data_IF_405991651198
#
_entry.id   IF_405991651198
#
_cell.length_a   1.000
_cell.length_b   1.000
_cell.length_c   1.000
_cell.angle_alpha   90.00
_cell.angle_beta   90.00
_cell.angle_gamma   90.00
#
_symmetry.space_group_name_H-M   'P 1'
#
loop_
_entity.id
_entity.type
_entity.pdbx_description
1 polymer ?
#
# COMPACT_ATOMS: atom_id res chain seq x y z
N UNK A 1 -6.22 -13.40 21.51
CA UNK A 1 -6.53 -14.47 20.76
C UNK A 1 -7.74 -14.57 19.82
N UNK A 2 -9.10 -14.06 20.05
CA UNK A 2 -9.82 -13.96 19.31
C UNK A 2 -9.87 -12.76 18.67
N UNK A 3 -9.60 -12.00 19.50
CA UNK A 3 -9.57 -10.88 18.73
C UNK A 3 -8.64 -10.58 17.36
N UNK A 4 -7.52 -11.02 17.50
CA UNK A 4 -5.91 -10.74 16.90
C UNK A 4 -6.49 -11.57 15.67
N UNK A 5 -6.95 -12.74 16.08
CA UNK A 5 -7.28 -13.55 14.81
C UNK A 5 -7.98 -13.00 13.78
N UNK A 6 -8.96 -12.16 14.13
CA UNK A 6 -9.84 -11.36 13.66
C UNK A 6 -8.79 -10.11 12.95
N UNK A 7 -8.41 -9.31 13.11
CA UNK A 7 -7.38 -8.47 12.92
C UNK A 7 -6.74 -9.10 11.81
N UNK A 8 -5.76 -9.66 12.10
CA UNK A 8 -4.64 -10.98 10.98
C UNK A 8 -5.73 -11.21 9.71
N UNK A 9 -7.18 -11.39 10.19
CA UNK A 9 -7.97 -12.20 8.78
C UNK A 9 -8.26 -10.85 8.09
N UNK A 10 -8.93 -9.72 8.93
CA UNK A 10 -9.14 -8.50 7.89
C UNK A 10 -7.47 -7.83 7.64
N UNK A 11 -6.43 -7.84 7.97
CA UNK A 11 -5.11 -8.03 7.27
C UNK A 11 -4.81 -8.48 6.09
N UNK A 12 -4.80 -9.51 5.93
CA UNK A 12 -5.06 -10.61 4.79
C UNK A 12 -6.00 -10.22 3.73
N UNK A 13 -7.29 -9.81 4.37
CA UNK A 13 -8.32 -9.55 3.33
C UNK A 13 -8.15 -8.56 2.57
N UNK A 14 -7.45 -7.40 3.42
CA UNK A 14 -7.31 -5.84 2.51
C UNK A 14 -6.05 -5.84 1.93
N UNK A 15 -4.98 -6.90 1.93
CA UNK A 15 -3.59 -7.62 1.14
C UNK A 15 -4.32 -7.99 0.13
N UNK A 16 -4.99 -9.38 0.06
CA UNK A 16 -5.76 -9.40 -1.31
C UNK A 16 -6.55 -8.70 -2.16
N UNK A 17 -7.51 -7.86 -1.59
CA UNK A 17 -8.19 -6.62 -2.23
C UNK A 17 -7.34 -5.55 -2.89
N UNK A 18 -6.58 -5.16 -2.03
CA UNK A 18 -5.13 -4.33 -3.44
C UNK A 18 -4.29 -5.01 -4.05
N UNK A 19 -4.26 -6.44 -3.95
CA UNK A 19 -3.42 -6.99 -4.82
C UNK A 19 -4.18 -7.07 -6.32
N UNK A 20 -5.36 -7.50 -5.82
CA UNK A 20 -6.06 -7.86 -7.49
C UNK A 20 -6.98 -6.59 -7.55
N UNK A 21 -6.28 -5.34 -7.05
CA UNK A 21 -6.63 -4.05 -7.46
C UNK A 21 -5.05 -3.83 -8.49
N UNK A 22 -4.23 -4.03 -7.68
CA UNK A 22 -3.18 -3.80 -8.24
C UNK A 22 -3.09 -4.45 -9.90
N UNK A 23 -3.45 -5.96 -9.76
CA UNK A 23 -3.63 -6.73 -11.11
C UNK A 23 -4.66 -5.82 -12.02
N UNK A 24 -5.76 -5.72 -11.46
CA UNK A 24 -7.23 -5.49 -12.47
C UNK A 24 -6.57 -3.78 -13.30
N UNK A 25 -6.01 -2.83 -12.02
CA UNK A 25 -5.99 -1.28 -12.44
C UNK A 25 -4.57 -1.53 -13.72
N UNK A 26 -3.57 -2.49 -13.78
CA UNK A 26 -2.52 -2.30 -14.60
C UNK A 26 -2.72 -2.77 -16.11
N UNK A 27 -3.84 -3.52 -15.90
CA UNK A 27 -4.02 -4.38 -16.99
C UNK A 27 -5.48 -3.29 -18.00
N UNK A 28 -6.27 -2.77 -17.27
CA UNK A 28 -7.01 -1.47 -17.65
C UNK A 28 -6.39 -0.09 -17.95
N UNK A 29 -5.48 0.12 -17.93
CA UNK A 29 -4.01 1.55 -18.39
C UNK A 29 -4.78 1.69 -20.55
N UNK A 30 -5.31 2.65 -20.58
CA UNK A 30 -5.61 3.06 -21.61
C UNK A 30 -4.43 2.70 -22.97
N UNK A 31 -3.25 2.56 -22.56
CA UNK A 31 -1.79 1.77 -23.24
C UNK A 31 -1.93 0.68 -23.65
N UNK A 32 -2.57 -0.32 -22.58
CA UNK A 32 -2.36 -1.38 -22.33
C UNK A 32 -3.63 -2.31 -23.17
N UNK A 33 -4.79 -1.53 -23.14
CA UNK A 33 -6.00 -1.84 -24.19
C UNK A 33 -5.86 -1.65 -25.53
N UNK A 34 -5.38 -0.69 -25.84
CA UNK A 34 -5.22 -0.04 -27.57
C UNK A 34 -3.82 0.43 -27.44
N UNK A 35 -3.03 0.04 -28.74
CA UNK A 35 -2.00 0.73 -29.36
C UNK A 35 -1.96 0.84 -30.72
N UNK A 36 -1.98 2.02 -31.33
CA UNK A 36 -2.23 3.29 -30.70
C UNK A 36 -3.72 4.00 -30.19
N UNK A 37 -3.48 4.57 -29.27
CA UNK A 37 -4.79 4.97 -28.25
C UNK A 37 -6.29 5.29 -28.63
N UNK A 38 -6.85 4.46 -28.48
CA UNK A 38 -8.54 4.82 -29.46
C UNK A 38 -9.35 5.14 -28.32
N UNK A 39 -10.49 5.88 -28.85
CA UNK A 39 -12.01 6.24 -27.81
C UNK A 39 -12.16 5.12 -26.85
N UNK A 40 -12.59 3.62 -27.63
CA UNK A 40 -13.18 2.64 -27.27
C UNK A 40 -12.24 2.68 -26.22
N UNK A 41 -10.79 2.01 -26.29
CA UNK A 41 -9.69 2.00 -24.75
C UNK A 41 -10.14 2.93 -23.81
N UNK A 42 -10.04 4.06 -24.40
CA UNK A 42 -10.28 5.09 -23.02
C UNK A 42 -11.86 5.13 -22.16
N UNK A 43 -12.74 4.37 -23.30
CA UNK A 43 -13.94 4.29 -22.53
C UNK A 43 -13.94 3.18 -21.60
N UNK A 44 -13.62 1.96 -21.92
CA UNK A 44 -13.40 0.71 -21.38
C UNK A 44 -12.75 1.26 -20.22
N UNK A 45 -11.74 1.91 -20.14
CA UNK A 45 -10.71 2.35 -18.85
C UNK A 45 -11.46 2.91 -18.28
N UNK A 46 -12.59 3.71 -18.63
CA UNK A 46 -13.33 4.77 -17.29
C UNK A 46 -14.39 3.30 -17.27
N UNK A 47 -14.77 2.77 -18.06
CA UNK A 47 -15.69 2.01 -17.16
C UNK A 47 -15.53 0.94 -16.33
N UNK A 48 -14.69 0.07 -16.97
CA UNK A 48 -13.73 -0.63 -15.76
C UNK A 48 -13.19 0.11 -14.15
N UNK A 49 -12.71 1.40 -14.39
CA UNK A 49 -12.55 2.16 -13.07
C UNK A 49 -14.22 1.91 -12.65
N UNK A 50 -15.24 2.97 -13.13
CA UNK A 50 -16.84 3.06 -12.81
C UNK A 50 -17.11 1.22 -11.46
N UNK A 51 -16.52 0.27 -12.58
CA UNK A 51 -16.57 -1.19 -11.74
C UNK A 51 -16.00 -1.28 -10.17
N UNK A 52 -15.04 -0.59 -10.14
CA UNK A 52 -13.99 -0.54 -9.00
C UNK A 52 -14.74 0.16 -7.87
N UNK A 53 -15.62 1.05 -8.00
CA UNK A 53 -16.52 1.82 -6.42
C UNK A 53 -17.34 0.95 -6.42
N UNK A 54 -18.42 -0.17 -6.42
CA UNK A 54 -18.81 -1.06 -5.91
C UNK A 54 -18.05 -2.20 -4.79
N UNK A 55 -16.81 -2.47 -5.21
CA UNK A 55 -15.85 -3.21 -5.01
C UNK A 55 -15.57 -2.60 -3.76
N UNK A 56 -15.22 -1.20 -3.51
CA UNK A 56 -14.17 -1.02 -2.32
C UNK A 56 -14.92 -0.24 -1.72
N UNK A 57 -16.49 0.72 -2.33
CA UNK A 57 -16.70 1.70 -1.67
C UNK A 57 -17.82 1.30 -0.03
N UNK A 58 -18.17 1.99 0.45
CA UNK A 58 -18.90 1.58 1.70
C UNK A 58 -20.53 2.02 1.64
N UNK A 59 -20.87 1.47 1.00
CA UNK A 59 -22.43 1.88 0.35
C UNK A 59 -23.30 2.12 1.85
N UNK A 60 -23.30 3.72 2.01
CA UNK A 60 -24.02 4.37 3.07
C UNK A 60 -25.61 3.83 3.18
N UNK A 61 -26.20 3.50 1.88
CA UNK A 61 -27.52 2.68 2.11
C UNK A 61 -28.32 1.90 3.20
N UNK A 62 -29.06 2.45 3.75
CA UNK A 62 -29.43 1.06 4.73
C UNK A 62 -30.14 0.11 4.03
N UNK A 63 -29.77 -0.86 3.19
CA UNK A 63 -29.40 -1.95 2.64
C UNK A 63 -29.28 -3.47 3.12
N UNK A 64 -29.92 -4.32 3.23
CA UNK A 64 -29.93 -5.67 4.22
C UNK A 64 -28.29 -6.02 4.10
N UNK A 65 -27.60 -6.70 4.46
CA UNK A 65 -26.41 -7.00 4.84
C UNK A 65 -25.77 -7.99 3.34
N UNK A 66 -27.16 -8.95 2.69
CA UNK A 66 -26.92 -9.85 1.78
C UNK A 66 -26.86 -9.08 0.69
N UNK A 67 -27.62 -8.05 0.43
CA UNK A 67 -27.88 -7.43 -0.83
C UNK A 67 -26.26 -6.66 -0.88
N UNK A 68 -25.53 -6.14 -0.19
CA UNK A 68 -23.86 -5.49 0.12
C UNK A 68 -22.94 -6.22 -0.48
N UNK A 69 -23.40 -7.76 0.17
CA UNK A 69 -22.23 -8.82 -0.17
C UNK A 69 -22.85 -9.29 -1.80
N UNK A 70 -24.05 -9.16 -2.34
CA UNK A 70 -24.14 -9.92 -3.85
C UNK A 70 -23.43 -8.63 -4.61
N UNK A 71 -24.11 -7.41 -3.87
CA UNK A 71 -23.18 -6.09 -5.21
C UNK A 71 -21.80 -6.56 -5.60
N UNK A 72 -21.11 -6.94 -4.31
CA UNK A 72 -19.63 -6.68 -4.33
C UNK A 72 -19.37 -8.01 -5.47
N UNK A 73 -20.18 -9.38 -5.13
CA UNK A 73 -19.77 -10.75 -5.76
C UNK A 73 -20.19 -10.33 -7.15
N UNK A 74 -21.22 -10.02 -7.49
CA UNK A 74 -21.22 -9.23 -8.81
C UNK A 74 -20.25 -8.53 -9.36
N UNK A 75 -19.30 -7.41 -8.83
CA UNK A 75 -18.46 -6.56 -9.35
C UNK A 75 -17.43 -7.35 -9.33
N UNK A 76 -17.13 -8.36 -8.78
CA UNK A 76 -16.22 -9.16 -8.16
C UNK A 76 -16.25 -10.23 -9.85
N UNK A 77 -17.01 -10.62 -10.03
CA UNK A 77 -17.40 -11.54 -11.10
C UNK A 77 -17.34 -10.58 -12.51
N UNK A 78 -17.91 -9.56 -12.56
CA UNK A 78 -18.01 -8.91 -13.89
C UNK A 78 -16.14 -8.20 -14.22
N UNK A 79 -15.71 -7.78 -12.62
CA UNK A 79 -14.51 -7.45 -13.44
C UNK A 79 -13.16 -8.37 -13.42
N UNK A 80 -13.56 -10.19 -13.05
CA UNK A 80 -12.86 -10.91 -13.01
C UNK A 80 -13.16 -11.32 -14.90
N UNK A 81 -14.17 -11.99 -15.47
CA UNK A 81 -14.93 -11.93 -16.67
C UNK A 81 -14.12 -10.95 -17.60
N UNK A 82 -14.17 -9.42 -17.66
CA UNK A 82 -13.47 -8.59 -17.93
C UNK A 82 -12.54 -8.58 -18.57
N UNK A 83 -11.74 -9.08 -17.37
CA UNK A 83 -9.77 -9.60 -17.33
C UNK A 83 -9.71 -10.50 -18.16
N UNK A 84 -10.65 -11.55 -18.23
CA UNK A 84 -10.23 -12.69 -18.98
C UNK A 84 -10.81 -12.49 -20.43
N UNK A 85 -11.75 -11.69 -20.47
CA UNK A 85 -12.27 -11.54 -21.88
C UNK A 85 -11.84 -10.66 -22.72
N UNK A 86 -11.27 -9.69 -22.01
CA UNK A 86 -10.50 -8.59 -22.80
C UNK A 86 -9.64 -8.57 -23.67
N UNK A 87 -9.23 -8.55 -24.93
CA UNK A 87 -7.83 -8.84 -25.78
C UNK A 87 -7.61 -7.04 -25.65
N UNK A 88 -6.19 -7.38 -25.35
CA UNK A 88 -4.79 -6.16 -24.96
C UNK A 88 -4.56 -5.96 -26.32
N UNK A 89 -3.72 -4.81 -26.15
CA UNK A 89 -3.09 -4.48 -27.71
C UNK A 89 -1.72 -5.33 -27.51
N UNK A 90 -1.13 -5.71 -28.93
CA UNK A 90 -0.33 -6.56 -29.05
C UNK A 90 -0.52 -7.67 -29.41
N UNK A 91 -1.73 -8.70 -28.96
CA UNK A 91 -2.03 -9.55 -28.72
C UNK A 91 -1.91 -10.33 -27.36
N UNK A 92 -1.65 -9.51 -26.06
CA UNK A 92 -1.28 -9.97 -24.78
C UNK A 92 -2.05 -10.84 -24.23
N UNK A 93 -2.12 -11.46 -23.66
CA UNK A 93 -2.93 -12.58 -22.86
C UNK A 93 -3.09 -11.75 -21.05
N UNK A 94 -4.40 -12.26 -20.25
CA UNK A 94 -4.33 -12.16 -19.06
C UNK A 94 -3.13 -12.21 -18.60
N UNK A 95 -2.13 -11.50 -17.75
CA UNK A 95 -0.82 -12.36 -17.27
C UNK A 95 -0.91 -12.21 -15.57
N UNK A 96 -0.90 -12.56 -14.54
CA UNK A 96 -1.42 -12.52 -13.16
C UNK A 96 0.29 -11.17 -13.00
N UNK A 97 1.62 -11.55 -13.54
CA UNK A 97 2.60 -11.05 -13.13
C UNK A 97 2.70 -9.66 -13.50
N UNK A 98 1.67 -9.23 -14.14
CA UNK A 98 1.78 -7.96 -15.09
C UNK A 98 0.62 -6.92 -13.98
N UNK A 99 1.18 -6.69 -13.18
CA UNK A 99 0.62 -6.00 -11.79
C UNK A 99 1.05 -4.57 -11.58
N UNK A 100 0.32 -3.32 -11.06
CA UNK A 100 1.40 -2.31 -10.47
C UNK A 100 1.77 -2.39 -9.43
N UNK A 101 3.18 -2.49 -9.59
CA UNK A 101 4.24 -2.64 -8.04
C UNK A 101 3.87 -1.86 -7.08
N UNK A 102 3.14 -0.43 -7.24
CA UNK A 102 3.24 0.42 -6.14
C UNK A 102 2.48 -0.12 -5.62
N UNK A 103 1.60 -0.39 -6.19
CA UNK A 103 -0.39 -1.19 -4.98
C UNK A 103 0.36 -2.45 -4.79
N UNK A 104 0.95 -3.10 -5.63
CA UNK A 104 1.02 -4.56 -4.53
C UNK A 104 2.10 -4.36 -3.51
N UNK A 105 2.84 -2.97 -3.58
CA UNK A 105 4.31 -2.95 -2.26
C UNK A 105 3.47 -2.50 -1.48
N UNK A 106 2.24 -1.81 -2.02
CA UNK A 106 1.24 -1.28 -0.59
C UNK A 106 0.60 -2.45 -0.32
N UNK A 107 0.08 -3.53 -0.37
CA UNK A 107 -0.74 -4.76 -0.77
C UNK A 107 -0.14 -5.32 0.21
N UNK A 108 1.55 -5.59 0.05
CA UNK A 108 2.78 -6.32 1.25
C UNK A 108 2.43 -5.81 2.47
N UNK A 109 2.94 -4.35 2.25
CA UNK A 109 2.55 -3.30 3.64
C UNK A 109 1.34 -3.88 4.35
N UNK A 110 0.44 -3.50 3.98
CA UNK A 110 -1.11 -3.80 4.66
C UNK A 110 -0.68 -4.86 5.26
N UNK A 111 -0.36 -6.58 4.77
CA UNK A 111 -0.27 -7.36 5.49
C UNK A 111 0.80 -7.41 6.46
N UNK A 112 2.01 -7.24 5.92
CA UNK A 112 3.37 -7.39 6.60
C UNK A 112 3.23 -6.32 7.59
N UNK A 113 2.43 -5.17 7.32
CA UNK A 113 2.79 -3.79 8.52
C UNK A 113 2.08 -4.30 9.57
N UNK A 114 0.71 -4.24 9.27
CA UNK A 114 -0.30 -5.11 10.11
C UNK A 114 -0.09 -5.90 10.95
N UNK A 115 0.56 -7.01 10.90
CA UNK A 115 0.78 -8.59 11.26
C UNK A 115 2.50 -8.42 12.44
N UNK A 116 2.97 -7.42 12.28
CA UNK A 116 4.02 -6.89 12.99
C UNK A 116 3.56 -5.95 14.23
N UNK A 117 2.82 -5.03 13.58
CA UNK A 117 1.69 -4.44 14.35
C UNK A 117 0.98 -5.29 15.44
N UNK A 118 0.05 -6.43 15.28
CA UNK A 118 -0.41 -6.81 15.90
C UNK A 118 0.16 -7.58 16.99
N UNK A 119 0.92 -8.22 16.22
CA UNK A 119 2.44 -9.24 16.98
C UNK A 119 2.84 -8.41 18.42
N UNK A 120 3.47 -6.97 18.08
CA UNK A 120 4.44 -6.45 18.68
C UNK A 120 3.75 -4.71 19.72
N UNK A 121 2.02 -4.85 18.82
CA UNK A 121 1.46 -4.04 20.05
C UNK A 121 1.41 -3.64 21.49
N UNK A 122 2.66 -4.51 22.46
CA UNK A 122 2.59 -4.20 23.56
C UNK A 122 3.44 -3.80 23.94
N UNK A 123 4.87 -3.84 22.61
CA UNK A 123 6.00 -3.21 23.18
C UNK A 123 6.66 -2.49 22.26
N UNK A 124 6.54 -1.55 22.25
CA UNK A 124 7.72 -0.25 21.54
C UNK A 124 9.02 -1.19 20.87
N UNK A 125 9.54 -1.61 21.89
CA UNK A 125 11.30 -2.29 22.07
C UNK A 125 11.15 -3.43 20.96
N UNK A 126 9.90 -4.56 21.43
CA UNK A 126 9.91 -5.51 19.93
C UNK A 126 10.03 -4.83 18.68
N UNK A 127 8.96 -3.83 18.71
CA UNK A 127 8.73 -3.49 17.18
C UNK A 127 10.10 -2.76 16.31
N UNK A 128 10.74 -2.56 17.54
CA UNK A 128 12.15 -1.82 16.78
C UNK A 128 13.27 -2.63 16.68
N UNK A 129 13.35 -4.10 17.46
CA UNK A 129 13.73 -5.43 17.20
C UNK A 129 13.32 -6.24 15.93
N UNK A 130 12.44 -5.71 15.67
CA UNK A 130 12.16 -6.27 14.44
C UNK A 130 12.53 -5.93 13.36
N UNK A 131 12.43 -3.91 13.27
CA UNK A 131 13.32 -3.55 12.09
C UNK A 131 14.69 -3.85 12.11
N UNK A 132 15.30 -4.09 13.13
CA UNK A 132 16.95 -4.39 13.46
C UNK A 132 17.35 -5.73 12.72
N UNK A 133 16.29 -6.72 12.82
CA UNK A 133 16.81 -8.03 12.11
C UNK A 133 16.20 -7.81 11.10
N UNK A 134 15.01 -6.90 10.83
CA UNK A 134 15.00 -6.96 8.98
C UNK A 134 16.13 -6.28 8.15
N UNK A 135 16.78 -5.38 9.03
CA UNK A 135 17.85 -4.48 8.54
C UNK A 135 19.16 -5.60 8.27
N UNK A 136 19.84 -5.83 9.50
CA UNK A 136 20.44 -7.15 9.50
C UNK A 136 20.13 -8.02 7.84
N UNK A 137 19.17 -8.59 7.83
CA UNK A 137 18.87 -9.65 6.79
C UNK A 137 18.86 -8.92 5.35
N UNK A 138 18.61 -7.84 5.06
CA UNK A 138 18.54 -6.71 3.72
C UNK A 138 19.77 -6.81 3.70
N UNK A 139 20.63 -6.11 4.39
CA UNK A 139 22.14 -5.81 4.23
C UNK A 139 23.11 -6.95 4.46
N UNK A 140 22.62 -8.35 4.97
CA UNK A 140 23.61 -9.78 4.93
C UNK A 140 22.99 -10.82 3.79
N UNK A 141 21.89 -10.35 2.90
CA UNK A 141 21.62 -10.65 2.05
C UNK A 141 22.01 -10.39 0.59
N UNK A 142 22.71 -9.46 0.73
CA UNK A 142 23.48 -9.15 -0.37
C UNK A 142 24.91 -9.67 -0.52
N UNK A 143 25.05 -10.32 0.73
CA UNK A 143 26.67 -11.30 0.44
C UNK A 143 26.42 -12.42 -0.07
N UNK A 144 27.45 -12.67 -1.34
CA UNK A 144 27.06 -14.14 -1.97
C UNK A 144 27.23 -15.08 -1.11
N UNK A 145 26.91 -16.21 -1.04
CA UNK A 145 27.23 -17.59 -0.54
C UNK A 145 26.65 -17.33 1.23
N UNK A 146 26.16 -16.50 1.68
CA UNK A 146 25.01 -16.58 2.91
C UNK A 146 23.84 -17.19 2.96
N UNK A 147 24.04 -17.65 4.51
CA UNK A 147 22.17 -18.05 4.56
C UNK A 147 21.54 -16.96 4.74
N UNK A 148 22.08 -15.66 4.75
CA UNK A 148 20.88 -14.84 4.37
C UNK A 148 20.26 -14.46 3.36
N UNK A 149 21.37 -14.49 2.28
CA UNK A 149 20.98 -14.17 0.78
C UNK A 149 20.33 -15.52 0.12
N UNK A 150 20.15 -16.83 0.93
CA UNK A 150 18.52 -17.59 0.39
C UNK A 150 17.72 -17.08 1.31
N UNK A 151 17.46 -16.43 2.25
CA UNK A 151 16.28 -16.10 2.80
C UNK A 151 15.51 -14.68 2.12
N UNK A 152 16.62 -14.18 1.53
CA UNK A 152 16.79 -12.44 0.79
C UNK A 152 15.80 -13.73 -0.69
N UNK A 153 16.31 -14.23 -1.27
CA UNK A 153 16.22 -15.06 -1.84
C UNK A 153 14.76 -15.99 -2.32
N UNK A 154 13.94 -15.78 -1.65
CA UNK A 154 12.97 -16.83 -1.04
C UNK A 154 11.98 -16.22 -1.40
N UNK A 155 11.37 -16.45 -2.16
CA UNK A 155 10.30 -15.83 -2.99
C UNK A 155 9.46 -16.94 -3.20
N UNK A 156 8.18 -16.73 -2.36
CA UNK A 156 7.51 -18.13 -2.48
C UNK A 156 5.85 -18.21 -3.48
N UNK A 157 5.94 -16.73 -4.12
CA UNK A 157 5.08 -16.59 -5.14
C UNK A 157 5.74 -15.17 -5.69
N UNK A 158 6.61 -15.68 -6.32
CA UNK A 158 7.20 -14.64 -7.29
C UNK A 158 6.46 -13.00 -7.70
N UNK A 159 5.03 -13.44 -8.48
CA UNK A 159 4.29 -12.17 -9.06
C UNK A 159 3.27 -11.50 -7.94
N UNK A 160 3.63 -12.08 -6.76
CA UNK A 160 3.03 -11.38 -5.21
C UNK A 160 4.07 -10.44 -4.87
N UNK A 161 5.16 -11.06 -4.17
CA UNK A 161 5.50 -11.15 -2.92
C UNK A 161 7.13 -10.83 -3.25
N UNK A 162 8.23 -9.92 -2.87
CA UNK A 162 9.38 -10.28 -2.81
C UNK A 162 10.04 -9.79 -1.56
N UNK A 163 10.95 -10.53 -1.16
CA UNK A 163 11.85 -9.82 0.46
C UNK A 163 12.32 -8.51 0.51
N UNK A 164 12.81 -7.85 -0.96
CA UNK A 164 13.22 -6.60 -1.38
C UNK A 164 11.74 -5.76 -0.65
N UNK A 165 10.88 -5.79 -1.02
CA UNK A 165 9.62 -5.00 -0.65
C UNK A 165 9.03 -4.94 1.22
N UNK A 166 9.84 -5.67 1.69
CA UNK A 166 9.72 -5.63 3.33
C UNK A 166 10.83 -4.19 3.68
N UNK A 167 11.27 -3.66 2.57
CA UNK A 167 12.60 -2.24 3.05
C UNK A 167 11.30 -1.32 3.66
N UNK A 168 10.25 -1.71 2.99
CA UNK A 168 9.19 -0.51 3.16
C UNK A 168 8.51 0.01 4.44
N UNK A 169 8.86 -1.67 5.21
CA UNK A 169 8.57 -1.56 6.80
C UNK A 169 9.31 -0.82 7.07
N UNK A 170 10.30 0.06 7.09
CA UNK A 170 10.95 1.27 7.73
C UNK A 170 10.45 2.35 7.47
N UNK A 171 9.35 2.76 6.78
CA UNK A 171 8.58 3.74 6.67
C UNK A 171 7.17 3.43 7.39
N UNK A 172 6.66 2.41 7.59
CA UNK A 172 5.50 1.50 7.62
C UNK A 172 5.41 2.11 9.35
N UNK A 173 6.32 1.08 10.29
CA UNK A 173 6.65 1.00 11.29
C UNK A 173 6.92 1.95 12.50
N UNK A 174 8.08 3.35 11.89
CA UNK A 174 8.13 4.26 12.48
C UNK A 174 6.77 5.29 12.26
N UNK A 175 6.10 4.93 11.01
CA UNK A 175 4.77 5.37 11.06
C UNK A 175 3.57 5.14 12.20
N UNK A 176 3.43 4.01 12.34
CA UNK A 176 3.07 3.70 13.43
C UNK A 176 2.72 3.65 14.55
N UNK A 177 4.07 3.92 14.93
CA UNK A 177 4.61 4.54 16.35
C UNK A 177 4.51 5.99 16.78
N UNK A 178 4.49 6.73 15.69
CA UNK A 178 4.20 8.08 15.71
C UNK A 178 2.67 8.19 15.38
N UNK A 179 1.69 7.54 14.91
CA UNK A 179 0.46 7.46 14.99
C UNK A 179 0.34 7.08 16.30
N UNK A 180 0.32 5.96 16.98
CA UNK A 180 0.34 5.87 18.22
C UNK A 180 0.03 7.32 19.09
N UNK A 181 1.40 7.19 19.29
CA UNK A 181 1.71 8.69 20.16
C UNK A 181 1.07 9.83 19.82
N UNK A 182 0.55 10.17 18.81
CA UNK A 182 -0.15 11.32 17.54
C UNK A 182 -2.10 10.94 18.69
N UNK A 183 -1.70 9.83 18.72
CA UNK A 183 -3.50 9.41 19.45
C UNK A 183 -3.61 9.50 20.56
N UNK A 184 -2.51 8.98 21.14
CA UNK A 184 -2.66 8.79 22.78
C UNK A 184 -2.26 10.94 23.36
N UNK A 185 -1.54 11.44 22.19
CA UNK A 185 -1.84 13.19 22.85
C UNK A 185 -3.05 13.78 22.41
N UNK A 186 -3.74 12.98 21.17
CA UNK A 186 -5.17 13.71 21.12
C UNK A 186 -5.91 13.76 21.54
N UNK A 187 -5.84 12.10 22.62
CA UNK A 187 -7.26 11.62 23.96
C UNK A 187 -6.63 12.60 25.13
N UNK A 188 -5.60 12.90 25.36
CA UNK A 188 -4.91 13.51 26.39
C UNK A 188 -5.77 14.88 26.47
N UNK A 189 -5.81 15.73 25.51
CA UNK A 189 -6.18 16.64 25.04
C UNK A 189 -7.34 17.15 24.32
N UNK A 190 -8.26 16.37 24.23
CA UNK A 190 -9.39 16.28 23.65
C UNK A 190 -10.77 17.13 24.81
N UNK A 191 -10.18 17.57 26.02
CA UNK A 191 -11.00 18.41 26.64
C UNK A 191 -9.97 19.99 26.91
N UNK A 192 -9.49 20.12 26.23
CA UNK A 192 -8.30 21.13 26.43
C UNK A 192 -8.36 22.01 24.86
N UNK A 193 -9.34 21.86 23.75
CA UNK A 193 -8.25 22.05 22.61
C UNK A 193 -9.06 23.35 21.91
N UNK A 194 -9.25 24.01 23.03
CA UNK A 194 -9.85 25.58 22.40
C UNK A 194 -8.85 26.54 22.42
N UNK A 195 -7.95 26.37 23.26
CA UNK A 195 -6.69 27.60 23.39
C UNK A 195 -5.42 27.86 23.64
N UNK A 196 -4.20 26.61 23.32
CA UNK A 196 -3.45 26.95 23.43
C UNK A 196 -2.84 26.33 21.89
N UNK A 197 -3.30 26.75 20.93
CA UNK A 197 -2.14 26.48 19.78
C UNK A 197 -1.28 27.00 19.59
N UNK A 198 0.41 26.66 20.17
CA UNK A 198 1.25 27.35 20.47
C UNK A 198 1.62 27.65 19.40
N UNK A 199 1.32 28.92 18.76
CA UNK A 199 1.58 29.49 17.54
C UNK A 199 3.12 29.71 17.24
N UNK A 200 3.88 29.32 18.08
CA UNK A 200 5.55 29.30 17.50
C UNK A 200 5.78 27.89 17.32
N UNK A 201 4.62 26.59 17.67
CA UNK A 201 4.92 25.44 16.93
C UNK A 201 4.18 25.79 15.43
N UNK A 202 3.15 25.98 15.38
CA UNK A 202 2.69 26.62 13.82
C UNK A 202 3.79 27.57 12.85
N UNK A 203 4.24 28.27 13.39
CA UNK A 203 5.48 28.82 13.02
C UNK A 203 6.55 28.28 12.52
N UNK A 204 6.93 27.48 13.64
CA UNK A 204 8.45 26.70 13.22
C UNK A 204 8.09 25.81 12.38
N UNK A 205 6.84 25.02 11.89
CA UNK A 205 5.95 23.69 11.23
C UNK A 205 5.95 24.92 9.80
N UNK A 206 5.39 25.83 9.77
CA UNK A 206 5.77 26.94 8.30
C UNK A 206 7.11 26.93 7.58
N UNK A 207 8.11 27.44 9.03
CA UNK A 207 8.97 27.74 8.44
C UNK A 207 10.17 26.86 7.64
N UNK A 208 9.60 25.41 8.77
CA UNK A 208 10.62 24.09 8.17
C UNK A 208 10.08 23.61 6.63
N UNK A 209 8.94 23.80 7.22
CA UNK A 209 8.24 23.40 5.38
C UNK A 209 8.48 24.60 4.27
N UNK A 210 9.09 26.01 4.27
CA UNK A 210 9.19 26.93 4.00
C UNK A 210 10.57 26.51 3.16
N UNK A 211 11.78 26.38 4.47
CA UNK A 211 13.20 25.97 4.51
C UNK A 211 13.47 24.35 2.86
N UNK A 212 12.17 23.80 3.12
CA UNK A 212 12.40 22.51 2.60
C UNK A 212 11.94 23.06 1.01
N UNK A 213 11.07 23.63 0.82
CA UNK A 213 10.85 24.31 -0.42
C UNK A 213 11.64 25.04 -1.37
N UNK A 214 12.10 25.90 -0.55
CA UNK A 214 13.52 26.56 -0.86
C UNK A 214 14.73 26.12 -1.45
N UNK A 215 15.21 25.13 -0.32
CA UNK A 215 15.96 23.66 -1.18
C UNK A 215 15.77 23.42 -2.01
N UNK A 216 14.73 23.20 -2.20
CA UNK A 216 14.07 22.23 -3.71
C UNK A 216 14.17 23.01 -4.75
N UNK A 217 13.65 24.34 -4.67
CA UNK A 217 14.09 25.17 -5.74
C UNK A 217 15.08 25.89 -5.91
N UNK A 218 15.94 26.06 -4.65
CA UNK A 218 17.58 25.95 -5.12
C UNK A 218 18.36 25.57 -5.38
N UNK A 219 17.55 23.84 -6.25
CA UNK A 219 18.46 23.54 -6.71
C UNK A 219 19.39 22.27 -6.35
N UNK A 220 19.67 22.23 -5.06
CA UNK A 220 20.68 21.71 -4.51
C UNK A 220 20.28 20.24 -4.02
N UNK A 221 19.22 19.82 -4.39
CA UNK A 221 18.63 18.30 -4.52
C UNK A 221 19.09 17.66 -5.99
N UNK A 222 19.39 18.82 -7.06
CA UNK A 222 19.70 18.25 -8.43
C UNK A 222 21.36 16.90 -8.55
N UNK A 223 22.30 17.51 -7.18
CA UNK A 223 23.41 16.97 -6.87
C UNK A 223 23.24 15.80 -6.67
N UNK A 224 22.34 14.79 -6.19
CA UNK A 224 22.47 13.83 -5.46
C UNK A 224 21.74 12.70 -6.35
N UNK A 225 21.42 13.18 -7.67
CA UNK A 225 20.98 11.98 -8.80
C UNK A 225 21.90 11.55 -9.57
N UNK A 226 23.56 11.84 -9.89
CA UNK A 226 24.22 10.76 -10.59
C UNK A 226 25.03 10.23 -9.24
N UNK A 227 24.58 9.41 -8.89
CA UNK A 227 25.23 8.10 -9.04
C UNK A 227 24.24 6.90 -9.60
N UNK A 228 24.69 6.80 -11.06
CA UNK A 228 24.64 5.49 -11.84
C UNK A 228 25.63 4.82 -11.72
#
# INVERSE_FOLDING_TARGET
CIRDRRLVYEAIKRGAQLTFFAIFIQHFYPHVLSNPQDMRGWLLAILCFVILFPMFIRIPLKMPDWMRIAIKVVAYGIAIVLLLTTQYANGRVFDVSFSNIIILLLANMAVFGSAIYIFTMQSLWARVGVLLILMALLLSGQVENSWAQAIYNYTPLPWAFHFEYLQYLFIVIPGSIAGEYLMDWLKQHNDSFVESTNKWKAIVMILLTLAIIIVNLAGLYTHCTVLN
#
